data_IF_201528750762
#
_entry.id   IF_201528750762
#
_cell.length_a   1.000
_cell.length_b   1.000
_cell.length_c   1.000
_cell.angle_alpha   90.00
_cell.angle_beta   90.00
_cell.angle_gamma   90.00
#
_symmetry.space_group_name_H-M   'P 1'
#
loop_
_entity.id
_entity.type
_entity.pdbx_description
1 polymer ?
#
# COMPACT_ATOMS: atom_id res chain seq x y z
N UNK A 1 24.76 2.49 8.59
CA UNK A 1 24.85 2.41 7.09
C UNK A 1 23.17 3.19 6.76
N UNK A 2 23.15 4.09 6.03
CA UNK A 2 21.59 4.83 6.38
C UNK A 2 21.33 4.79 4.53
N UNK A 3 20.19 4.06 4.66
CA UNK A 3 18.84 4.92 3.82
C UNK A 3 19.52 4.46 1.81
N UNK A 4 19.59 3.46 1.58
CA UNK A 4 19.07 3.03 0.21
C UNK A 4 17.47 3.94 0.34
N UNK A 5 17.83 5.31 -0.80
CA UNK A 5 16.25 5.25 -1.06
C UNK A 5 15.09 4.23 -1.74
N UNK A 6 13.69 4.32 -0.95
CA UNK A 6 12.86 3.28 -1.87
C UNK A 6 12.59 3.68 -2.77
N UNK A 7 12.79 2.39 -4.09
CA UNK A 7 13.20 1.98 -4.93
C UNK A 7 11.69 2.86 -5.62
N UNK A 8 10.79 2.71 -5.03
CA UNK A 8 9.25 2.98 -5.58
C UNK A 8 8.48 3.88 -4.43
N UNK A 9 7.74 4.54 -5.12
CA UNK A 9 7.14 5.63 -4.64
C UNK A 9 5.44 4.96 -4.34
N UNK A 10 5.02 4.70 -3.77
CA UNK A 10 3.78 4.59 -2.86
C UNK A 10 3.09 5.57 -2.91
N UNK A 11 2.06 5.72 -3.67
CA UNK A 11 0.59 6.99 -3.38
C UNK A 11 -0.36 6.47 -3.23
N UNK A 12 -1.09 7.32 -2.20
CA UNK A 12 -2.69 7.03 -2.02
C UNK A 12 -3.75 7.65 -2.88
N UNK A 13 -4.10 7.18 -3.19
CA UNK A 13 -5.69 7.88 -3.48
C UNK A 13 -6.37 8.59 -2.40
N UNK A 14 -7.28 9.39 -2.64
CA UNK A 14 -8.09 9.79 -1.42
C UNK A 14 -9.28 8.97 -1.19
N UNK A 15 -9.87 8.13 -2.14
CA UNK A 15 -10.57 7.43 -2.23
C UNK A 15 -9.97 5.81 -1.07
N UNK A 16 -8.79 5.61 -0.83
CA UNK A 16 -8.09 4.91 -0.16
C UNK A 16 -8.00 5.13 1.32
N UNK A 17 -7.64 6.77 1.20
CA UNK A 17 -7.09 7.44 2.65
C UNK A 17 -9.02 7.23 3.24
N UNK A 18 -9.93 7.36 2.46
CA UNK A 18 -11.80 7.73 3.79
C UNK A 18 -11.73 6.25 3.92
N UNK A 19 -11.71 5.71 2.87
CA UNK A 19 -11.55 3.55 3.46
C UNK A 19 -11.10 3.37 4.44
N UNK A 20 -9.78 3.52 4.26
CA UNK A 20 -9.27 3.12 6.02
C UNK A 20 -10.04 3.97 7.04
N UNK A 21 -9.68 5.12 6.47
CA UNK A 21 -10.26 6.27 8.09
C UNK A 21 -11.92 5.44 8.92
N UNK A 22 -12.84 4.93 7.44
CA UNK A 22 -13.76 4.64 7.49
C UNK A 22 -13.16 2.71 8.73
N UNK A 23 -12.52 2.15 7.86
CA UNK A 23 -12.30 0.92 8.91
C UNK A 23 -11.32 1.22 10.51
N UNK A 24 -10.70 2.36 10.26
CA UNK A 24 -10.08 2.39 11.78
C UNK A 24 -10.90 2.58 12.58
N UNK A 25 -12.34 3.14 12.41
CA UNK A 25 -13.34 3.30 13.45
C UNK A 25 -13.78 2.25 14.69
N UNK A 26 -14.22 0.68 13.19
CA UNK A 26 -13.57 -1.09 13.79
C UNK A 26 -12.52 -1.66 14.14
N UNK A 27 -11.19 -1.30 13.35
CA UNK A 27 -9.91 -1.93 13.42
C UNK A 27 -9.16 -1.05 13.62
N UNK A 28 -8.75 -0.59 15.03
CA UNK A 28 -8.18 0.40 15.69
C UNK A 28 -6.40 0.36 15.30
N UNK A 29 -6.58 -1.17 14.68
CA UNK A 29 -4.87 -1.76 14.35
C UNK A 29 -4.76 -1.57 12.74
N UNK A 30 -5.78 -0.94 11.87
CA UNK A 30 -6.08 -1.20 10.56
C UNK A 30 -4.63 -0.85 9.92
N UNK A 31 -4.22 0.46 10.35
CA UNK A 31 -3.15 1.28 9.63
C UNK A 31 -1.35 0.41 10.30
N UNK A 32 -1.40 -0.30 11.30
CA UNK A 32 -0.18 -1.23 11.95
C UNK A 32 -0.67 -2.71 11.18
N UNK A 33 -1.92 -2.73 10.39
CA UNK A 33 -2.12 -4.53 9.70
C UNK A 33 -1.54 -4.06 8.32
N UNK A 34 -2.07 -2.59 7.49
CA UNK A 34 -1.79 -2.22 6.32
C UNK A 34 -0.23 -1.87 5.81
N UNK A 35 0.45 -1.39 7.10
CA UNK A 35 1.73 -0.97 6.74
C UNK A 35 2.53 -1.97 6.41
N UNK A 36 2.52 -3.62 6.51
CA UNK A 36 3.57 -4.41 6.11
C UNK A 36 3.29 -4.63 4.60
N UNK A 37 2.21 -4.32 3.93
CA UNK A 37 2.06 -4.50 2.49
C UNK A 37 3.00 -3.26 1.88
N UNK A 38 2.53 -2.37 2.50
CA UNK A 38 3.26 -0.72 1.92
C UNK A 38 4.66 -0.93 1.89
N UNK A 39 5.28 -1.15 2.97
CA UNK A 39 6.62 -1.51 2.81
C UNK A 39 6.87 -2.40 1.98
N UNK A 40 6.60 -3.44 1.56
CA UNK A 40 6.86 -4.63 0.77
C UNK A 40 6.80 -3.97 -0.67
N UNK A 41 5.08 -2.88 -0.83
CA UNK A 41 5.58 -2.17 -2.15
C UNK A 41 6.77 -1.30 -2.50
N UNK A 42 7.09 -0.57 -1.55
CA UNK A 42 8.23 0.60 -1.23
C UNK A 42 9.32 -0.48 -1.29
N UNK A 43 9.34 -1.70 -1.11
CA UNK A 43 10.76 -2.38 -1.34
C UNK A 43 11.12 -3.10 -2.83
N UNK A 44 10.02 -2.60 -3.76
CA UNK A 44 9.34 -3.09 -5.08
C UNK A 44 8.93 -4.83 -4.92
N UNK A 45 8.41 -5.09 -3.81
CA UNK A 45 7.87 -6.51 -3.91
C UNK A 45 6.61 -5.76 -4.26
N UNK A 46 5.90 -6.49 -5.36
CA UNK A 46 4.39 -6.61 -5.66
C UNK A 46 3.56 -7.92 -5.29
N UNK A 47 3.12 -7.74 -3.99
CA UNK A 47 2.22 -8.99 -3.15
C UNK A 47 0.97 -8.64 -3.83
N UNK A 48 0.42 -9.72 -4.54
CA UNK A 48 -0.85 -10.39 -5.16
C UNK A 48 -0.64 -10.66 -6.81
N UNK A 49 -1.98 -10.97 -7.22
CA UNK A 49 -2.17 -11.29 -8.49
C UNK A 49 -2.28 -10.30 -9.30
N UNK A 50 -1.59 -9.99 -10.67
CA UNK A 50 -2.06 -9.11 -11.79
C UNK A 50 -3.20 -9.36 -12.34
N UNK A 51 -3.54 -7.64 -12.09
CA UNK A 51 -5.18 -7.79 -12.43
C UNK A 51 -5.64 -7.48 -13.68
N UNK A 52 -5.59 -8.93 -14.71
CA UNK A 52 -5.88 -8.42 -16.16
C UNK A 52 -6.89 -7.72 -16.64
N UNK A 53 -6.71 -6.82 -17.35
CA UNK A 53 -7.88 -5.96 -18.24
C UNK A 53 -7.69 -4.62 -17.30
N UNK A 54 -7.09 -4.55 -16.30
CA UNK A 54 -6.39 -2.90 -16.53
C UNK A 54 -5.26 -2.85 -17.61
N UNK A 55 -5.48 -1.69 -18.31
CA UNK A 55 -4.30 -1.36 -19.42
C UNK A 55 -2.88 -1.38 -19.13
N UNK A 56 -2.89 -1.17 -17.99
CA UNK A 56 -1.63 -1.04 -16.97
C UNK A 56 -1.36 -1.89 -16.30
N UNK A 57 0.26 -2.47 -16.22
CA UNK A 57 0.41 -3.18 -14.94
C UNK A 57 0.33 -2.50 -13.54
N UNK A 58 -0.06 -3.01 -12.66
CA UNK A 58 -0.11 -2.51 -11.16
C UNK A 58 0.29 -3.33 -10.33
#
# INVERSE_FOLDING_TARGET
MPNEPPTVQVRFTDDFLRQVRALAKRYRQIQADIQPVIQQLEAGNIPGDRISGAGYTV
#
